data_IF_243183356469
#
_entry.id   IF_243183356469
#
_cell.length_a   1.000
_cell.length_b   1.000
_cell.length_c   1.000
_cell.angle_alpha   90.00
_cell.angle_beta   90.00
_cell.angle_gamma   90.00
#
_symmetry.space_group_name_H-M   'P 1'
#
loop_
_entity.id
_entity.type
_entity.pdbx_description
1 polymer ?
#
# COMPACT_ATOMS: atom_id res chain seq x y z
N UNK A 1 13.55 17.63 23.64
CA UNK A 1 12.99 16.50 22.59
C UNK A 1 13.96 14.87 22.90
N UNK A 2 13.50 14.14 23.04
CA UNK A 2 14.08 12.56 23.52
C UNK A 2 14.01 12.34 21.76
N UNK A 3 15.60 11.89 21.61
CA UNK A 3 15.54 10.73 20.10
C UNK A 3 14.61 10.02 19.76
N UNK A 4 13.71 10.34 18.90
CA UNK A 4 12.94 9.03 18.30
C UNK A 4 13.50 8.02 18.08
N UNK A 5 13.77 6.83 18.98
CA UNK A 5 14.50 5.64 18.38
C UNK A 5 13.68 5.04 17.25
N UNK A 6 13.74 5.34 16.31
CA UNK A 6 13.13 4.19 14.98
C UNK A 6 14.23 3.35 15.23
N UNK A 7 13.78 2.54 15.44
CA UNK A 7 14.05 0.96 15.35
C UNK A 7 14.03 0.46 13.64
N UNK A 8 15.24 0.31 13.29
CA UNK A 8 14.73 -0.22 11.37
C UNK A 8 14.54 -1.59 11.43
N UNK A 9 13.59 -1.97 11.22
CA UNK A 9 12.83 -3.24 10.93
C UNK A 9 12.89 -4.23 9.95
N UNK A 10 13.74 -4.77 9.58
CA UNK A 10 13.65 -5.41 7.98
C UNK A 10 12.66 -6.58 8.11
N UNK A 11 11.37 -5.98 7.11
CA UNK A 11 10.26 -6.75 6.59
C UNK A 11 10.69 -7.61 5.52
N UNK A 12 10.87 -9.00 5.67
CA UNK A 12 10.72 -9.89 4.31
C UNK A 12 9.60 -10.15 3.80
N UNK A 13 9.72 -9.22 2.40
CA UNK A 13 8.29 -8.99 1.19
C UNK A 13 8.86 -9.75 0.32
N UNK A 14 7.76 -9.95 -0.66
CA UNK A 14 8.14 -10.58 -2.04
C UNK A 14 7.98 -9.53 -2.41
N UNK A 15 8.11 -9.24 -3.72
CA UNK A 15 8.25 -8.07 -4.96
C UNK A 15 6.59 -8.00 -4.94
N UNK A 16 5.57 -9.08 -5.25
CA UNK A 16 4.38 -8.48 -5.26
C UNK A 16 3.89 -8.34 -3.83
N UNK A 17 4.29 -8.06 -2.44
CA UNK A 17 3.60 -7.39 -1.78
C UNK A 17 4.40 -6.33 -1.36
N UNK A 18 5.85 -5.73 -1.88
CA UNK A 18 5.67 -4.68 -2.07
C UNK A 18 5.38 -3.67 -2.45
N UNK A 19 5.28 -4.16 -3.94
CA UNK A 19 4.14 -3.42 -5.00
C UNK A 19 3.00 -3.30 -4.58
N UNK A 20 2.06 -4.44 -3.35
CA UNK A 20 1.21 -3.73 -2.97
C UNK A 20 1.24 -3.54 -1.85
N UNK A 21 1.98 -2.94 -1.36
CA UNK A 21 2.49 -1.55 -0.04
C UNK A 21 2.49 -0.46 -0.82
N UNK A 22 3.31 -0.11 -2.02
CA UNK A 22 3.60 1.09 -2.60
C UNK A 22 2.36 1.88 -3.37
N UNK A 23 1.47 0.77 -3.55
CA UNK A 23 0.47 1.30 -5.00
C UNK A 23 -0.64 1.35 -3.66
N UNK A 24 -0.83 1.02 -2.49
CA UNK A 24 -2.26 1.32 -1.06
C UNK A 24 -1.86 2.14 -0.37
N UNK A 25 -0.37 2.86 -0.68
CA UNK A 25 0.28 4.03 -0.02
C UNK A 25 -0.20 5.23 -0.94
N UNK A 26 0.11 5.10 -1.90
CA UNK A 26 0.16 6.17 -3.13
C UNK A 26 -2.02 6.09 -3.90
N UNK A 27 -2.64 5.19 -3.09
CA UNK A 27 -3.87 5.07 -3.48
C UNK A 27 -4.62 6.11 -1.54
N UNK A 28 -4.01 5.63 -0.78
CA UNK A 28 -4.34 6.39 0.14
C UNK A 28 -4.27 7.89 0.20
N UNK A 29 -2.38 8.58 -0.08
CA UNK A 29 -2.13 9.93 -0.32
C UNK A 29 -3.47 10.47 -1.82
N UNK A 30 -4.02 9.53 -2.33
CA UNK A 30 -4.88 10.35 -3.47
C UNK A 30 -3.77 10.43 -4.63
N UNK A 31 -2.59 9.88 -4.84
CA UNK A 31 -1.86 10.11 -5.99
C UNK A 31 -2.36 9.08 -7.24
N UNK A 32 -2.77 7.93 -7.07
CA UNK A 32 -3.61 7.50 -7.81
C UNK A 32 -5.21 7.27 -7.47
N UNK A 33 -6.18 6.54 -8.47
CA UNK A 33 -7.29 6.28 -8.82
C UNK A 33 -7.07 5.10 -8.65
N UNK A 34 -8.58 4.26 -7.96
CA UNK A 34 -8.93 3.06 -7.48
C UNK A 34 -8.65 2.24 -8.73
N UNK A 35 -9.41 2.87 -10.11
CA UNK A 35 -9.05 2.31 -11.49
C UNK A 35 -7.48 2.04 -12.32
N UNK A 36 -6.73 2.74 -11.77
CA UNK A 36 -5.13 2.61 -11.90
C UNK A 36 -4.54 1.93 -10.84
N UNK A 37 -4.95 1.96 -9.46
CA UNK A 37 -4.42 0.81 -9.18
C UNK A 37 -4.63 -0.86 -9.12
N UNK A 38 -6.13 -0.72 -9.77
CA UNK A 38 -6.53 -2.43 -10.33
C UNK A 38 -5.65 -2.93 -11.45
N UNK A 39 -5.34 -1.79 -12.07
CA UNK A 39 -4.62 -2.20 -13.32
C UNK A 39 -3.23 -2.27 -12.84
N UNK A 40 -2.57 -1.56 -12.49
CA UNK A 40 -0.74 -2.17 -11.71
C UNK A 40 -1.24 -3.15 -10.99
N UNK A 41 -2.19 -3.50 -9.74
CA UNK A 41 -2.47 -4.82 -8.95
C UNK A 41 -2.91 -5.88 -9.79
N UNK A 42 -3.03 -5.88 -10.99
CA UNK A 42 -4.11 -6.69 -11.34
C UNK A 42 -5.10 -7.22 -10.86
N UNK A 43 -5.72 -6.74 -10.15
CA UNK A 43 -6.96 -7.04 -8.95
C UNK A 43 -8.50 -6.21 -9.38
N UNK A 44 -9.56 -6.41 -9.51
CA UNK A 44 -10.70 -5.94 -9.39
C UNK A 44 -10.70 -4.73 -8.96
N UNK A 45 -11.41 -4.09 -8.92
CA UNK A 45 -11.85 -2.42 -8.28
C UNK A 45 -12.51 -2.64 -6.98
N UNK A 46 -13.16 -3.62 -7.06
CA UNK A 46 -13.84 -4.63 -5.26
C UNK A 46 -12.75 -4.91 -4.82
N UNK A 47 -11.70 -5.76 -5.32
CA UNK A 47 -10.79 -5.85 -4.67
C UNK A 47 -9.37 -4.82 -3.72
N UNK A 48 -9.16 -3.72 -4.97
CA UNK A 48 -8.43 -2.63 -3.68
C UNK A 48 -9.59 -1.68 -3.18
N UNK A 49 -10.76 -1.50 -3.12
CA UNK A 49 -11.70 -1.23 -2.45
C UNK A 49 -11.64 -1.74 -1.04
N UNK A 50 -11.51 -2.85 -0.79
CA UNK A 50 -11.62 -4.29 0.19
C UNK A 50 -9.94 -3.44 0.90
N UNK A 51 -9.14 -3.71 -0.05
CA UNK A 51 -7.65 -3.40 0.82
C UNK A 51 -7.33 -2.03 1.43
N UNK A 52 -8.02 -0.58 0.40
CA UNK A 52 -8.19 0.79 1.42
C UNK A 52 -8.99 0.53 2.69
N UNK A 53 -10.05 0.06 2.89
CA UNK A 53 -10.44 -0.02 3.97
C UNK A 53 -10.06 -0.90 5.07
N UNK A 54 -9.33 -2.12 4.91
CA UNK A 54 -8.51 -2.76 5.65
C UNK A 54 -7.13 -1.64 6.24
N UNK A 55 -6.57 -0.95 5.46
CA UNK A 55 -5.74 -0.19 5.63
C UNK A 55 -5.70 0.82 6.76
N UNK A 56 -6.95 1.11 6.59
CA UNK A 56 -7.59 2.61 7.49
C UNK A 56 -7.64 2.12 8.68
#
# INVERSE_FOLDING_TARGET
MSPMNTREELYHMTDKEMARSVVAERLIEGEITIKGAAEVLKLSTRQVKRIKKKVR
#
